data_IF_112645966230
#
_entry.id   IF_112645966230
#
_cell.length_a   1.000
_cell.length_b   1.000
_cell.length_c   1.000
_cell.angle_alpha   90.00
_cell.angle_beta   90.00
_cell.angle_gamma   90.00
#
_symmetry.space_group_name_H-M   'P 1'
#
loop_
_entity.id
_entity.type
_entity.pdbx_description
1 polymer ?
#
# COMPACT_ATOMS: atom_id res chain seq x y z
N UNK A 1 -13.22 -33.75 -22.47
CA UNK A 1 -13.15 -32.67 -21.17
C UNK A 1 -12.00 -32.03 -21.50
N UNK A 2 -12.17 -30.88 -21.84
CA UNK A 2 -11.01 -29.94 -21.94
C UNK A 2 -9.75 -30.20 -21.19
N UNK A 3 -8.30 -30.77 -21.95
CA UNK A 3 -7.05 -31.00 -21.41
C UNK A 3 -6.78 -29.92 -20.63
N UNK A 4 -6.33 -30.01 -18.99
CA UNK A 4 -5.78 -28.44 -18.62
C UNK A 4 -4.47 -28.38 -18.77
N UNK A 5 -4.28 -26.96 -19.25
CA UNK A 5 -3.01 -26.69 -19.82
C UNK A 5 -2.80 -25.25 -18.93
N UNK A 6 -1.58 -25.37 -18.34
CA UNK A 6 -1.08 -24.18 -17.62
C UNK A 6 -0.46 -23.18 -18.71
N UNK A 7 -0.76 -22.02 -18.20
CA UNK A 7 -0.12 -20.77 -18.73
C UNK A 7 1.80 -21.12 -18.48
N UNK A 8 2.40 -20.60 -19.64
CA UNK A 8 3.36 -20.53 -19.51
C UNK A 8 4.06 -19.34 -18.98
N UNK A 9 2.93 -18.43 -18.03
CA UNK A 9 3.37 -17.66 -17.11
C UNK A 9 2.69 -17.52 -16.02
N UNK A 10 2.99 -17.12 -14.85
CA UNK A 10 2.67 -16.81 -13.61
C UNK A 10 2.57 -15.07 -12.97
N UNK A 11 1.79 -14.63 -12.09
CA UNK A 11 2.07 -13.94 -11.47
C UNK A 11 3.05 -13.76 -9.98
N UNK A 12 3.81 -13.20 -10.18
CA UNK A 12 4.96 -13.19 -8.56
C UNK A 12 4.49 -12.17 -7.94
N UNK A 13 4.21 -12.25 -6.78
CA UNK A 13 3.89 -11.04 -5.93
C UNK A 13 4.90 -11.34 -4.52
N UNK A 14 5.51 -9.97 -4.02
CA UNK A 14 6.95 -9.88 -3.48
C UNK A 14 6.65 -8.95 -2.15
N UNK A 15 6.77 -8.68 -0.69
CA UNK A 15 6.95 -7.50 -0.43
C UNK A 15 7.49 -6.61 -1.05
N UNK A 16 7.91 -5.07 -0.77
CA UNK A 16 8.00 -4.07 -1.14
C UNK A 16 9.99 -4.25 -1.04
N UNK A 17 9.82 -4.34 0.54
CA UNK A 17 11.04 -4.27 1.32
C UNK A 17 11.60 -5.99 1.65
N UNK A 18 12.49 -5.92 2.08
CA UNK A 18 13.31 -7.12 2.21
C UNK A 18 12.86 -7.34 3.72
N UNK A 19 13.02 -8.65 4.41
CA UNK A 19 12.89 -9.40 5.48
C UNK A 19 13.85 -8.34 6.67
N UNK A 20 15.12 -8.00 5.96
CA UNK A 20 16.49 -7.01 6.90
C UNK A 20 15.76 -6.08 6.86
N UNK A 21 14.95 -5.15 7.07
CA UNK A 21 14.03 -4.00 7.21
C UNK A 21 13.79 -3.81 8.81
N UNK A 22 13.31 -5.06 8.75
CA UNK A 22 12.37 -5.35 10.16
C UNK A 22 13.43 -6.16 11.04
N UNK A 23 14.67 -6.66 10.77
CA UNK A 23 14.78 -7.92 11.41
C UNK A 23 15.67 -7.15 12.69
N UNK A 24 16.09 -6.08 12.45
CA UNK A 24 17.29 -5.11 13.10
C UNK A 24 16.45 -4.79 14.47
N UNK A 25 14.92 -4.84 14.18
CA UNK A 25 13.93 -3.85 14.93
C UNK A 25 13.57 -5.72 16.51
N UNK A 26 13.57 -6.01 15.32
CA UNK A 26 13.50 -7.25 16.21
C UNK A 26 14.24 -8.71 16.96
N UNK A 27 15.54 -7.90 16.84
CA UNK A 27 16.83 -8.63 16.97
C UNK A 27 17.30 -7.61 18.67
N UNK A 28 16.75 -6.51 18.87
CA UNK A 28 16.42 -5.61 19.76
C UNK A 28 16.02 -6.07 20.99
N UNK A 29 16.68 -6.44 22.40
CA UNK A 29 15.76 -6.90 23.70
C UNK A 29 14.60 -5.84 24.15
N UNK A 30 15.28 -4.36 23.84
CA UNK A 30 14.29 -2.78 24.18
C UNK A 30 14.33 -2.53 23.11
N UNK A 31 13.41 -1.88 22.51
CA UNK A 31 13.06 -0.71 21.76
C UNK A 31 12.59 0.66 22.27
N UNK A 32 13.50 1.59 21.63
CA UNK A 32 13.15 2.56 22.30
C UNK A 32 12.81 3.80 21.02
N UNK A 33 11.96 5.19 21.74
CA UNK A 33 11.69 5.67 20.44
C UNK A 33 12.51 6.13 19.39
N UNK A 34 13.73 6.44 19.70
CA UNK A 34 14.49 6.12 18.97
C UNK A 34 14.64 5.27 17.32
N UNK A 35 14.13 4.09 17.88
CA UNK A 35 14.04 3.00 16.54
C UNK A 35 13.03 3.23 15.41
N UNK A 36 12.04 3.71 16.26
CA UNK A 36 10.88 4.10 15.52
C UNK A 36 11.06 5.24 14.30
N UNK A 37 11.79 5.87 15.35
CA UNK A 37 12.15 7.29 14.47
C UNK A 37 13.35 7.03 13.88
N UNK A 38 13.87 5.48 13.57
CA UNK A 38 15.01 5.40 12.32
C UNK A 38 14.16 5.16 11.12
N UNK A 39 12.95 3.85 11.55
CA UNK A 39 12.05 3.29 10.53
C UNK A 39 11.62 4.73 9.65
N UNK A 40 11.20 5.70 10.33
CA UNK A 40 10.75 6.74 10.00
C UNK A 40 11.40 7.91 9.18
N UNK A 41 12.48 7.61 8.72
CA UNK A 41 13.60 8.30 8.23
C UNK A 41 13.47 7.60 6.74
N UNK A 42 12.78 6.31 6.59
CA UNK A 42 12.74 5.66 5.38
C UNK A 42 11.88 6.45 4.60
N UNK A 43 11.80 6.83 3.46
CA UNK A 43 10.57 7.86 2.93
C UNK A 43 9.98 6.95 2.09
N UNK A 44 10.11 5.73 1.56
CA UNK A 44 9.14 4.68 0.71
C UNK A 44 8.05 4.20 1.92
N UNK A 45 8.91 4.02 3.03
CA UNK A 45 8.06 3.10 4.51
C UNK A 45 6.62 4.28 4.54
N UNK A 46 7.36 5.72 4.99
CA UNK A 46 6.59 6.88 5.61
C UNK A 46 5.53 7.38 4.30
N UNK A 47 5.80 6.91 3.47
CA UNK A 47 4.50 7.46 1.72
C UNK A 47 3.57 6.34 2.06
N UNK A 48 3.76 4.86 2.38
CA UNK A 48 3.24 3.48 2.22
C UNK A 48 1.97 3.53 3.45
N UNK A 49 2.91 4.32 4.95
CA UNK A 49 2.41 4.72 5.59
C UNK A 49 0.60 5.59 5.02
N UNK A 50 1.55 6.61 4.76
CA UNK A 50 0.52 7.86 4.05
C UNK A 50 -0.70 7.27 3.48
N UNK A 51 -0.37 6.35 2.58
CA UNK A 51 -1.44 6.41 1.21
C UNK A 51 -2.40 4.91 2.23
N UNK A 52 -2.17 4.72 2.99
CA UNK A 52 -2.72 3.20 3.98
C UNK A 52 -3.56 3.72 4.91
N UNK A 53 -3.02 4.81 5.59
CA UNK A 53 -3.49 5.17 6.60
C UNK A 53 -3.35 7.12 7.18
N UNK A 54 -3.22 7.92 6.66
CA UNK A 54 -3.70 9.22 6.69
C UNK A 54 -3.51 9.92 8.56
N UNK A 55 -4.66 8.60 8.77
CA UNK A 55 -4.92 9.10 10.26
C UNK A 55 -3.57 8.82 11.25
N UNK A 56 -3.03 7.44 10.54
CA UNK A 56 -1.65 6.85 11.63
C UNK A 56 -0.61 8.17 11.21
N UNK A 57 -0.31 8.50 9.74
CA UNK A 57 0.64 9.29 9.22
C UNK A 57 0.46 10.72 10.37
N UNK A 58 -0.74 11.09 10.16
CA UNK A 58 -0.75 12.16 11.21
C UNK A 58 -0.39 12.14 12.69
N UNK A 59 -0.92 11.33 13.25
CA UNK A 59 -0.21 11.09 14.55
C UNK A 59 0.85 11.02 14.86
N UNK A 60 2.28 10.31 13.80
CA UNK A 60 3.27 10.16 14.04
C UNK A 60 4.14 11.46 13.61
N UNK A 61 3.33 12.22 12.66
CA UNK A 61 3.57 13.54 13.08
C UNK A 61 3.80 14.36 14.04
N UNK A 62 2.72 14.31 14.39
CA UNK A 62 2.09 14.55 16.33
C UNK A 62 3.03 14.10 16.69
N UNK A 63 3.57 13.13 17.25
CA UNK A 63 4.45 12.50 17.81
C UNK A 63 5.95 12.86 18.08
N UNK A 64 5.81 12.90 16.84
CA UNK A 64 7.98 13.26 16.37
C UNK A 64 8.10 14.95 16.90
N UNK A 65 6.92 15.61 16.71
CA UNK A 65 6.85 17.07 17.12
C UNK A 65 6.54 17.36 18.92
N UNK A 66 6.56 16.34 19.59
CA UNK A 66 6.66 16.31 20.79
C UNK A 66 5.17 16.95 21.33
N UNK A 67 4.02 16.80 20.57
CA UNK A 67 2.48 17.39 20.62
C UNK A 67 1.74 16.41 21.39
N UNK A 68 2.04 15.06 21.48
CA UNK A 68 1.40 14.01 21.77
C UNK A 68 1.84 13.91 23.22
N UNK A 69 1.21 13.77 24.61
CA UNK A 69 1.29 14.18 25.84
C UNK A 69 0.42 12.43 26.32
N UNK A 70 -0.23 11.62 25.87
CA UNK A 70 -0.87 11.00 26.20
C UNK A 70 -0.11 9.62 25.67
N UNK A 71 0.48 9.09 26.42
CA UNK A 71 1.35 7.38 26.87
C UNK A 71 0.74 6.57 25.50
N UNK A 72 -0.75 6.63 26.00
CA UNK A 72 -1.67 5.27 25.33
C UNK A 72 -1.35 5.46 24.27
N UNK A 73 -1.64 6.72 24.07
CA UNK A 73 -1.40 6.75 22.39
C UNK A 73 -0.76 6.40 21.94
N UNK A 74 0.56 6.93 22.18
CA UNK A 74 1.99 7.08 21.53
C UNK A 74 2.20 5.13 21.59
N UNK A 75 1.94 4.40 22.57
CA UNK A 75 2.08 3.15 22.44
C UNK A 75 0.90 2.47 21.26
N UNK A 76 -0.17 2.98 20.90
CA UNK A 76 -0.79 2.81 20.31
C UNK A 76 -0.13 3.10 18.88
N UNK A 77 0.35 4.20 18.27
CA UNK A 77 1.13 5.14 17.38
C UNK A 77 2.34 3.25 17.24
N UNK A 78 3.17 3.26 18.04
CA UNK A 78 4.27 2.80 17.60
C UNK A 78 4.04 1.21 17.43
N UNK A 79 2.69 0.36 17.93
CA UNK A 79 2.43 -0.66 17.88
C UNK A 79 1.96 -0.70 15.89
N UNK A 80 1.49 0.49 15.71
CA UNK A 80 0.72 0.41 14.39
C UNK A 80 1.92 0.23 13.92
N UNK A 81 3.26 1.67 13.76
CA UNK A 81 4.35 1.43 13.33
C UNK A 81 4.66 -0.04 12.46
N UNK A 82 4.87 -0.66 13.90
CA UNK A 82 5.91 -1.89 13.78
C UNK A 82 4.88 -3.05 13.29
N UNK A 83 3.09 -3.28 12.91
CA UNK A 83 2.68 -3.53 12.91
C UNK A 83 2.50 -3.60 10.36
N UNK A 84 2.66 -2.03 10.56
CA UNK A 84 3.12 -1.84 8.96
C UNK A 84 4.63 -1.96 8.27
N UNK A 85 5.81 -2.23 9.28
CA UNK A 85 6.94 -2.35 9.20
C UNK A 85 6.93 -4.30 9.22
N UNK A 86 6.41 -4.56 9.72
CA UNK A 86 5.98 -6.12 9.47
C UNK A 86 5.57 -6.41 7.99
N UNK A 87 4.20 -5.69 7.50
CA UNK A 87 3.54 -5.74 6.62
C UNK A 87 4.55 -5.81 5.24
N UNK A 88 5.54 -4.58 5.30
CA UNK A 88 5.95 -4.24 4.06
C UNK A 88 7.36 -5.25 3.76
N UNK A 89 7.51 -5.38 4.85
CA UNK A 89 9.04 -6.28 4.85
C UNK A 89 8.11 -8.28 5.04
N UNK A 90 7.77 -8.62 4.73
CA UNK A 90 6.85 -9.75 4.71
C UNK A 90 5.84 -10.89 4.15
N UNK A 91 4.81 -9.54 3.91
CA UNK A 91 3.27 -9.67 2.98
C UNK A 91 3.55 -9.80 1.49
N UNK A 92 2.94 -11.21 0.48
CA UNK A 92 2.78 -10.23 -0.32
C UNK A 92 1.78 -10.10 -1.17
N UNK A 93 0.52 -9.81 0.25
CA UNK A 93 -1.07 -9.33 -0.80
C UNK A 93 -0.44 -7.78 -0.96
N UNK A 94 -0.91 -7.55 -2.36
CA UNK A 94 -0.62 -5.85 -3.17
C UNK A 94 -1.83 -5.41 -2.05
N UNK A 95 -1.39 -4.17 -1.27
CA UNK A 95 -2.36 -3.49 -0.70
C UNK A 95 -1.47 -1.73 -0.40
N UNK A 96 -1.95 -0.60 -0.82
CA UNK A 96 -1.07 0.45 -1.20
C UNK A 96 0.40 0.30 -1.78
N UNK A 97 1.46 0.73 -1.15
CA UNK A 97 2.73 0.54 -1.72
C UNK A 97 3.15 -0.41 -0.72
N UNK A 98 2.41 -1.35 -0.11
CA UNK A 98 3.43 -2.66 0.61
C UNK A 98 4.07 -3.85 0.05
N UNK A 99 3.37 -3.86 -1.07
CA UNK A 99 3.83 -5.31 -2.36
C UNK A 99 3.93 -4.89 -3.40
N UNK A 100 4.48 -5.52 -4.35
CA UNK A 100 5.00 -5.51 -5.86
C UNK A 100 4.38 -6.77 -6.69
N UNK A 101 3.84 -6.24 -7.75
CA UNK A 101 3.59 -7.31 -8.58
C UNK A 101 4.43 -7.77 -9.98
N UNK A 102 5.02 -8.78 -10.24
CA UNK A 102 5.34 -8.76 -11.09
C UNK A 102 5.28 -9.93 -12.20
N UNK A 103 5.03 -10.29 -13.35
CA UNK A 103 5.48 -11.47 -14.31
C UNK A 103 6.35 -12.36 -14.34
N UNK A 104 5.99 -13.11 -13.87
CA UNK A 104 7.33 -14.55 -14.42
C UNK A 104 7.25 -15.18 -15.37
N UNK A 105 7.92 -16.23 -16.12
CA UNK A 105 7.73 -17.08 -17.18
C UNK A 105 8.23 -18.73 -16.62
N UNK A 106 7.90 -19.33 -17.00
CA UNK A 106 8.48 -21.06 -16.59
C UNK A 106 9.58 -21.07 -17.90
N UNK A 107 10.56 -21.85 -17.03
CA UNK A 107 11.83 -21.70 -17.87
C UNK A 107 13.05 -23.38 -17.16
N UNK A 108 13.85 -23.73 -17.68
CA UNK A 108 14.69 -24.78 -16.82
C UNK A 108 15.44 -24.08 -16.13
N UNK A 109 16.07 -23.11 -15.91
CA UNK A 109 16.84 -22.51 -14.84
C UNK A 109 15.96 -21.34 -14.23
N UNK A 110 16.28 -21.64 -13.24
CA UNK A 110 15.61 -21.00 -11.97
C UNK A 110 16.41 -18.95 -11.87
N UNK A 111 16.23 -18.53 -12.13
CA UNK A 111 16.66 -17.00 -11.88
C UNK A 111 15.23 -16.08 -11.29
N UNK A 112 15.08 -16.07 -10.05
CA UNK A 112 14.51 -14.65 -9.81
C UNK A 112 15.17 -13.45 -9.09
N UNK A 113 15.28 -12.06 -9.78
CA UNK A 113 15.91 -11.13 -9.42
C UNK A 113 14.68 -9.91 -9.70
N UNK A 114 15.01 -9.65 -8.22
CA UNK A 114 13.37 -8.62 -7.96
C UNK A 114 14.60 -6.96 -8.67
N UNK A 115 14.42 -6.44 -9.39
CA UNK A 115 15.14 -5.22 -9.72
C UNK A 115 14.58 -4.03 -8.58
N UNK A 116 15.53 -3.25 -8.86
CA UNK A 116 15.91 -2.22 -7.21
C UNK A 116 14.37 -1.50 -7.54
N UNK A 117 13.98 -1.04 -5.98
CA UNK A 117 12.60 -0.32 -6.05
C UNK A 117 12.50 1.03 -6.81
N UNK A 118 13.50 1.92 -7.20
CA UNK A 118 13.67 2.25 -8.24
C UNK A 118 12.52 2.19 -9.76
N UNK A 119 13.43 1.04 -9.74
CA UNK A 119 12.90 0.79 -10.77
C UNK A 119 11.32 0.37 -11.15
N UNK A 120 11.12 0.34 -9.80
CA UNK A 120 9.29 -0.27 -9.99
C UNK A 120 8.06 1.01 -10.81
N UNK A 121 7.14 0.43 -11.59
CA UNK A 121 6.43 1.23 -11.98
C UNK A 121 5.23 1.42 -11.10
N UNK A 122 4.50 2.84 -10.51
CA UNK A 122 3.78 2.77 -9.75
C UNK A 122 2.48 3.16 -10.93
N UNK A 123 1.33 2.40 -10.56
CA UNK A 123 0.45 2.73 -10.94
C UNK A 123 -1.04 3.17 -10.26
N UNK A 124 -1.47 4.64 -10.13
CA UNK A 124 -2.38 5.13 -9.22
C UNK A 124 -3.62 5.28 -10.00
N UNK A 125 -5.12 5.00 -9.20
CA UNK A 125 -6.24 5.09 -9.48
C UNK A 125 -6.93 5.89 -8.46
N UNK A 126 -7.61 6.86 -9.00
CA UNK A 126 -9.04 7.32 -8.00
C UNK A 126 -9.67 6.45 -7.34
N UNK A 127 -9.59 6.67 -6.04
CA UNK A 127 -10.98 5.68 -5.08
C UNK A 127 -11.87 6.11 -5.82
N UNK A 128 -12.83 4.78 -6.00
CA UNK A 128 -14.24 4.63 -6.65
C UNK A 128 -15.49 5.58 -5.82
N UNK A 129 -15.51 5.74 -4.65
CA UNK A 129 -16.33 6.82 -3.54
C UNK A 129 -16.08 8.26 -4.27
N UNK A 130 -14.74 8.58 -4.10
CA UNK A 130 -14.15 9.67 -5.12
C UNK A 130 -15.16 10.09 -6.44
N UNK A 131 -14.59 9.11 -7.27
CA UNK A 131 -14.62 9.09 -8.70
C UNK A 131 -16.88 8.83 -8.68
N UNK A 132 -17.08 8.12 -7.89
CA UNK A 132 -18.42 7.96 -7.68
C UNK A 132 -18.97 9.48 -7.50
N UNK A 133 -18.94 9.84 -6.52
CA UNK A 133 -19.09 11.52 -5.86
C UNK A 133 -18.86 12.25 -6.96
N UNK A 134 -17.89 12.35 -7.56
CA UNK A 134 -17.27 13.36 -8.43
C UNK A 134 -18.00 13.41 -9.71
N UNK A 135 -18.53 12.26 -10.41
CA UNK A 135 -19.78 11.92 -11.10
C UNK A 135 -20.92 12.61 -10.95
N UNK A 136 -21.33 12.21 -9.99
CA UNK A 136 -22.56 12.71 -8.92
C UNK A 136 -22.79 14.18 -9.18
N UNK A 137 -21.83 14.92 -9.10
CA UNK A 137 -21.86 16.25 -9.07
C UNK A 137 -21.74 16.83 -10.40
N UNK A 138 -20.73 16.24 -11.28
CA UNK A 138 -20.65 16.96 -12.52
C UNK A 138 -22.12 16.74 -13.35
N UNK A 139 -22.92 15.74 -13.03
CA UNK A 139 -24.71 15.62 -13.75
C UNK A 139 -25.57 16.21 -12.55
N UNK A 140 -25.28 17.31 -12.06
CA UNK A 140 -26.07 18.59 -11.56
C UNK A 140 -25.76 19.76 -12.78
N UNK A 141 -24.47 19.76 -13.93
CA UNK A 141 -23.93 20.69 -14.51
C UNK A 141 -24.76 20.36 -15.60
N UNK A 142 -25.64 21.02 -16.15
CA UNK A 142 -26.80 21.11 -17.90
C UNK A 142 -26.05 20.89 -18.57
N UNK A 143 -24.95 22.01 -18.84
CA UNK A 143 -24.00 21.97 -19.52
C UNK A 143 -23.00 20.34 -20.16
N UNK A 144 -22.62 19.95 -18.90
CA UNK A 144 -22.10 18.38 -19.27
C UNK A 144 -23.56 17.48 -19.34
N UNK A 145 -24.48 17.62 -18.75
CA UNK A 145 -25.43 16.76 -18.66
C UNK A 145 -25.69 16.60 -20.46
N UNK A 146 -25.84 16.91 -21.21
CA UNK A 146 -26.55 17.60 -22.36
C UNK A 146 -25.66 16.66 -23.33
N UNK A 147 -24.59 16.92 -22.99
CA UNK A 147 -23.33 16.33 -23.56
C UNK A 147 -22.88 14.66 -23.32
N UNK A 148 -23.78 14.01 -22.36
CA UNK A 148 -23.69 12.49 -21.99
C UNK A 148 -24.56 11.39 -22.57
N UNK A 149 -24.22 10.59 -22.99
CA UNK A 149 -25.64 9.29 -23.26
C UNK A 149 -25.65 8.73 -22.10
N UNK A 150 -27.04 8.49 -22.31
CA UNK A 150 -27.90 7.30 -20.57
C UNK A 150 -27.90 6.34 -21.39
N UNK A 151 -28.34 5.57 -20.13
CA UNK A 151 -28.88 4.27 -20.33
C UNK A 151 -29.66 3.30 -18.73
N UNK A 152 -30.58 2.94 -19.58
CA UNK A 152 -31.68 2.35 -18.36
C UNK A 152 -31.01 2.09 -17.69
N UNK A 153 -30.77 1.91 -16.09
CA UNK A 153 -29.90 0.80 -15.03
C UNK A 153 -30.83 -0.42 -15.19
N UNK A 154 -29.95 -1.39 -15.51
CA UNK A 154 -30.04 -2.92 -15.68
C UNK A 154 -30.68 -3.75 -14.50
N UNK A 155 -30.84 -3.13 -13.11
CA UNK A 155 -31.16 -3.22 -11.99
C UNK A 155 -32.29 -3.10 -11.68
N UNK A 156 -33.07 -2.31 -13.18
CA UNK A 156 -34.27 -1.84 -12.74
C UNK A 156 -35.65 -3.06 -13.08
N UNK A 157 -36.44 -2.93 -12.23
CA UNK A 157 -37.81 -4.13 -12.64
C UNK A 157 -39.39 -3.36 -12.80
#
# INVERSE_FOLDING_TARGET
LIPYNIFNSYCLRTPLFSFSFIQEIYSKSNIEDADYFELLKNKQFVEAIFIASPELYSQIKKWRKGKLKDQRKIEKIKFSILKYAARISTRPTPFGLFASCAIGRFSKEINIELKSIEDHKRITRFDMSFLSSLVSQLLKVNEIKDHLKFYPNTSLY
#
